data_IF_783153815827
#
_entry.id   IF_783153815827
#
_cell.length_a   1.000
_cell.length_b   1.000
_cell.length_c   1.000
_cell.angle_alpha   90.00
_cell.angle_beta   90.00
_cell.angle_gamma   90.00
#
_symmetry.space_group_name_H-M   'P 1'
#
loop_
_entity.id
_entity.type
_entity.pdbx_description
1 polymer ?
#
# COMPACT_ATOMS: atom_id res chain seq x y z
N UNK A 1 -22.24 9.42 -14.91
CA UNK A 1 -21.54 9.13 -13.37
C UNK A 1 -21.38 7.61 -12.80
N UNK A 2 -21.85 6.35 -13.95
CA UNK A 2 -21.50 5.19 -13.29
C UNK A 2 -20.09 4.47 -14.33
N UNK A 3 -20.34 5.50 -15.20
CA UNK A 3 -18.47 5.58 -16.41
C UNK A 3 -17.36 5.32 -15.40
N UNK A 4 -17.34 6.42 -14.28
CA UNK A 4 -15.77 6.84 -13.53
C UNK A 4 -15.71 5.48 -12.18
N UNK A 5 -16.46 5.00 -11.89
CA UNK A 5 -16.48 3.45 -11.11
C UNK A 5 -15.77 2.62 -11.76
N UNK A 6 -16.61 2.33 -12.80
CA UNK A 6 -15.69 1.57 -13.84
C UNK A 6 -14.12 1.53 -14.14
N UNK A 7 -13.33 3.18 -14.40
CA UNK A 7 -12.76 3.65 -14.64
C UNK A 7 -11.68 3.05 -13.56
N UNK A 8 -12.10 3.46 -12.21
CA UNK A 8 -11.49 2.97 -10.80
C UNK A 8 -11.61 2.27 -10.47
N UNK A 9 -11.96 1.09 -10.33
CA UNK A 9 -12.32 -0.24 -10.44
C UNK A 9 -11.55 -1.26 -11.76
N UNK A 10 -11.28 -0.42 -12.86
CA UNK A 10 -10.42 -0.67 -13.35
C UNK A 10 -8.35 -0.42 -13.20
N UNK A 11 -8.48 0.78 -12.48
CA UNK A 11 -7.48 0.79 -11.93
C UNK A 11 -7.35 0.29 -10.75
N UNK A 12 -8.01 -0.48 -10.18
CA UNK A 12 -7.88 -1.17 -9.10
C UNK A 12 -7.99 -2.64 -9.24
N UNK A 13 -8.40 -3.35 -10.48
CA UNK A 13 -9.26 -4.44 -11.08
C UNK A 13 -8.15 -4.90 -12.28
N UNK A 14 -7.42 -4.14 -12.74
CA UNK A 14 -6.53 -4.17 -13.79
C UNK A 14 -5.38 -4.01 -12.94
N UNK A 15 -5.15 -4.87 -12.37
CA UNK A 15 -3.71 -5.25 -11.92
C UNK A 15 -2.93 -4.57 -13.05
N UNK A 16 -2.24 -2.93 -12.48
CA UNK A 16 -1.37 -2.34 -13.43
C UNK A 16 -0.19 -3.25 -13.23
N UNK A 17 0.14 -4.63 -14.18
CA UNK A 17 0.96 -5.21 -14.35
C UNK A 17 1.37 -4.61 -15.70
N UNK A 18 2.28 -3.84 -15.83
CA UNK A 18 2.87 -3.29 -17.24
C UNK A 18 3.75 -4.84 -17.78
N UNK A 19 3.25 -5.06 -19.30
CA UNK A 19 4.00 -6.57 -19.26
C UNK A 19 5.95 -6.09 -19.43
N UNK A 20 6.31 -7.14 -18.92
CA UNK A 20 7.91 -6.66 -19.25
C UNK A 20 8.21 -6.33 -21.01
N UNK A 21 8.94 -5.17 -21.08
CA UNK A 21 9.74 -5.09 -22.27
C UNK A 21 11.41 -5.30 -21.68
N UNK A 22 11.42 -6.52 -21.00
CA UNK A 22 12.85 -6.14 -19.78
C UNK A 22 13.15 -8.20 -20.22
N UNK A 23 13.71 -8.80 -20.85
CA UNK A 23 14.00 -9.88 -20.32
C UNK A 23 15.40 -9.77 -20.38
N UNK A 24 16.23 -8.90 -20.22
CA UNK A 24 17.33 -8.85 -20.04
C UNK A 24 17.68 -8.42 -18.04
N UNK A 25 18.26 -9.15 -17.48
CA UNK A 25 18.53 -8.89 -15.74
C UNK A 25 17.71 -7.94 -15.41
N UNK A 26 16.40 -8.34 -14.75
CA UNK A 26 15.27 -7.39 -13.92
C UNK A 26 16.18 -6.85 -12.40
N UNK A 27 16.45 -6.04 -11.78
CA UNK A 27 16.20 -5.84 -10.53
C UNK A 27 15.45 -4.85 -9.86
N UNK A 28 14.59 -5.00 -9.27
CA UNK A 28 14.24 -4.57 -7.90
C UNK A 28 13.21 -4.67 -7.36
N UNK A 29 13.04 -5.69 -6.41
CA UNK A 29 11.31 -5.22 -5.61
C UNK A 29 11.59 -4.33 -4.27
N UNK A 30 10.83 -3.55 -4.21
CA UNK A 30 10.21 -2.54 -2.63
C UNK A 30 9.10 -2.92 -2.58
N UNK A 31 8.60 -2.98 -1.17
CA UNK A 31 7.38 -2.84 -0.61
C UNK A 31 7.61 -1.93 0.27
N UNK A 32 6.82 -0.77 0.43
CA UNK A 32 6.08 -0.13 1.05
C UNK A 32 4.75 -0.24 1.35
N UNK A 33 4.12 -0.03 2.76
CA UNK A 33 2.70 0.43 3.12
C UNK A 33 2.87 1.55 3.31
N UNK A 34 1.58 2.26 2.42
CA UNK A 34 1.19 3.95 2.90
C UNK A 34 -0.10 3.36 3.89
N UNK A 35 -0.49 4.27 4.97
CA UNK A 35 -1.34 4.33 5.83
C UNK A 35 -1.34 3.28 6.47
N UNK A 36 -0.59 2.69 7.24
CA UNK A 36 -0.16 1.67 8.28
C UNK A 36 -0.50 2.37 10.12
N UNK A 37 -0.69 3.71 10.40
CA UNK A 37 -0.70 4.19 11.70
C UNK A 37 -1.95 4.46 11.66
N UNK A 38 -3.01 5.19 10.45
CA UNK A 38 -3.97 5.73 10.75
C UNK A 38 -5.45 4.55 10.76
N UNK A 39 -6.25 5.25 11.79
CA UNK A 39 -7.65 4.77 12.06
C UNK A 39 -8.10 4.90 10.44
N UNK A 40 -8.15 5.11 9.66
CA UNK A 40 -9.52 5.07 8.29
C UNK A 40 -8.45 5.48 7.35
N UNK A 41 -9.15 4.79 6.23
CA UNK A 41 -8.56 4.28 4.76
C UNK A 41 -8.12 3.50 4.39
N UNK A 42 -7.36 2.37 3.42
CA UNK A 42 -6.99 1.61 2.89
C UNK A 42 -5.53 1.74 3.45
N UNK A 43 -4.76 0.66 3.27
CA UNK A 43 -3.97 0.15 3.06
C UNK A 43 -3.15 0.25 2.28
N UNK A 44 -1.58 0.69 1.33
CA UNK A 44 -1.77 0.36 0.02
C UNK A 44 -0.32 -0.21 0.00
N UNK A 45 -0.04 -1.05 -0.23
CA UNK A 45 1.59 -1.88 -1.07
C UNK A 45 1.81 -1.60 -2.06
N UNK A 46 2.68 -1.13 -2.74
CA UNK A 46 3.29 -1.03 -3.57
C UNK A 46 4.55 -1.74 -3.98
N UNK A 47 4.83 -2.43 -5.56
CA UNK A 47 6.45 -2.76 -5.88
C UNK A 47 6.36 -1.59 -7.01
N UNK A 48 7.97 -1.97 -7.27
CA UNK A 48 8.45 -0.70 -8.03
C UNK A 48 9.90 -1.72 -8.95
N UNK A 49 9.99 -2.04 -10.33
CA UNK A 49 11.14 -2.81 -10.65
C UNK A 49 11.47 -2.03 -11.93
N UNK A 50 13.41 -2.26 -12.01
CA UNK A 50 13.40 -1.88 -12.96
C UNK A 50 14.49 -2.89 -13.64
N UNK A 51 15.34 -2.57 -14.36
CA UNK A 51 17.24 -3.09 -14.88
C UNK A 51 18.24 -2.83 -14.19
N UNK A 52 19.43 -3.55 -13.82
CA UNK A 52 20.44 -3.48 -13.01
C UNK A 52 21.10 -2.37 -13.37
N UNK A 53 20.89 -2.52 -14.90
CA UNK A 53 21.84 -1.37 -15.22
C UNK A 53 21.54 0.27 -15.32
N UNK A 54 20.14 0.27 -15.20
CA UNK A 54 19.38 1.47 -15.19
C UNK A 54 18.45 1.66 -13.89
N UNK A 55 19.08 0.94 -12.76
CA UNK A 55 19.01 1.26 -11.61
C UNK A 55 19.56 3.03 -11.05
N UNK A 56 20.79 3.40 -11.55
CA UNK A 56 21.57 4.27 -11.52
C UNK A 56 20.36 5.75 -11.75
N UNK A 57 19.78 5.54 -13.24
CA UNK A 57 18.78 6.45 -13.70
C UNK A 57 17.56 6.92 -12.99
N UNK A 58 17.28 5.75 -11.64
CA UNK A 58 15.80 6.09 -11.12
C UNK A 58 16.82 6.99 -9.66
N UNK A 59 18.00 7.04 -9.64
CA UNK A 59 18.69 8.36 -8.66
C UNK A 59 18.69 9.70 -9.79
N UNK A 60 18.72 9.20 -10.90
CA UNK A 60 19.04 10.52 -11.79
C UNK A 60 17.38 11.31 -11.47
N UNK A 61 16.07 10.36 -11.92
CA UNK A 61 14.83 11.27 -11.83
C UNK A 61 14.44 11.43 -10.68
N UNK A 62 15.19 11.65 -9.13
CA UNK A 62 14.49 12.36 -8.15
C UNK A 62 13.70 11.24 -7.16
N UNK A 63 14.22 10.21 -7.43
CA UNK A 63 13.93 9.21 -6.45
C UNK A 63 14.17 9.05 -5.39
N UNK A 64 15.12 9.93 -4.44
CA UNK A 64 15.85 10.53 -3.78
C UNK A 64 15.20 10.19 -1.92
N UNK A 65 14.13 10.83 -1.60
CA UNK A 65 13.44 10.74 -0.30
C UNK A 65 12.17 11.37 -0.65
N UNK A 66 11.05 10.00 -0.68
CA UNK A 66 10.18 9.95 -0.46
C UNK A 66 9.17 10.80 0.41
N UNK A 67 9.76 11.08 1.54
CA UNK A 67 9.04 11.65 2.49
C UNK A 67 8.55 12.92 2.86
N UNK A 68 9.32 13.92 1.95
CA UNK A 68 9.49 15.49 2.17
C UNK A 68 8.76 15.55 0.86
N UNK A 69 8.51 14.73 0.16
CA UNK A 69 7.14 15.48 -1.42
C UNK A 69 6.27 15.32 -0.52
N UNK A 70 5.77 16.82 -1.12
CA UNK A 70 4.33 17.02 -1.86
C UNK A 70 3.51 16.26 -2.33
N UNK A 71 2.34 16.49 -2.25
CA UNK A 71 1.16 15.39 -3.02
C UNK A 71 1.66 16.25 -4.39
N UNK A 72 1.82 17.22 -5.28
CA UNK A 72 2.10 17.62 -6.40
C UNK A 72 3.46 16.90 -7.06
N UNK A 73 4.01 16.25 -6.11
CA UNK A 73 5.78 16.10 -6.21
C UNK A 73 5.63 14.82 -6.80
N UNK A 74 4.85 14.06 -5.69
CA UNK A 74 4.28 12.80 -5.66
C UNK A 74 3.79 12.01 -7.39
N UNK A 75 2.40 12.71 -7.50
CA UNK A 75 1.82 12.99 -8.97
C UNK A 75 2.72 13.28 -9.87
N UNK A 76 4.14 13.94 -9.81
CA UNK A 76 4.50 14.35 -11.02
C UNK A 76 5.76 13.16 -11.11
N UNK A 77 6.38 12.31 -10.22
CA UNK A 77 7.46 11.12 -10.18
C UNK A 77 6.40 9.73 -10.43
N UNK A 78 5.06 9.87 -9.92
CA UNK A 78 4.52 8.65 -10.53
C UNK A 78 4.05 8.52 -12.60
N UNK A 79 4.13 10.02 -12.77
CA UNK A 79 4.35 10.22 -14.28
C UNK A 79 5.18 9.86 -14.67
N UNK A 80 6.60 10.46 -13.84
CA UNK A 80 7.62 9.75 -14.59
C UNK A 80 8.27 8.89 -15.11
N UNK A 81 7.51 7.50 -13.45
CA UNK A 81 7.45 5.89 -14.09
C UNK A 81 6.54 5.77 -15.22
N UNK A 82 5.33 6.31 -15.12
CA UNK A 82 4.68 6.03 -16.58
C UNK A 82 5.36 6.37 -17.84
N UNK A 83 5.84 7.26 -17.81
CA UNK A 83 6.55 7.92 -19.29
C UNK A 83 8.00 6.82 -19.52
N UNK A 84 8.08 6.09 -18.33
CA UNK A 84 9.41 5.53 -18.54
C UNK A 84 9.29 4.02 -18.42
N UNK A 85 7.87 3.53 -19.21
CA UNK A 85 7.50 2.32 -18.73
C UNK A 85 8.19 1.30 -19.38
N UNK A 86 9.23 1.69 -20.67
CA UNK A 86 9.93 0.79 -21.35
C UNK A 86 10.50 -0.27 -20.80
N UNK A 87 11.23 0.02 -19.17
CA UNK A 87 11.92 -0.42 -18.41
C UNK A 87 11.24 -0.08 -16.77
N UNK A 88 10.93 0.98 -16.62
CA UNK A 88 10.10 0.75 -15.04
C UNK A 88 8.91 0.34 -15.16
N UNK A 89 9.17 -0.98 -14.28
CA UNK A 89 7.52 -1.57 -13.99
C UNK A 89 7.02 -1.28 -12.44
N UNK A 90 5.65 -1.69 -12.32
CA UNK A 90 5.34 -1.53 -10.92
C UNK A 90 4.03 -2.09 -10.73
N UNK A 91 3.32 -1.72 -9.23
CA UNK A 91 2.33 -2.81 -8.95
C UNK A 91 2.05 -2.44 -8.06
N UNK A 92 0.46 -2.65 -7.82
CA UNK A 92 -0.05 -2.09 -6.11
C UNK A 92 -0.78 -3.34 -5.58
N UNK A 93 -1.20 -3.40 -4.95
CA UNK A 93 -2.09 -4.22 -3.73
C UNK A 93 -2.87 -3.29 -2.75
N UNK A 94 -4.37 -3.09 -2.57
CA UNK A 94 -4.72 -2.37 -1.86
C UNK A 94 -5.59 -3.15 -0.56
N UNK A 95 -5.34 -3.17 0.22
CA UNK A 95 -6.24 -3.91 1.59
C UNK A 95 -7.04 -2.75 1.92
N UNK A 96 -8.52 -3.24 1.65
CA UNK A 96 -9.39 -2.29 2.21
C UNK A 96 -9.43 -1.98 4.16
N UNK A 97 -9.83 -0.66 4.22
CA UNK A 97 -10.04 -0.63 6.03
C UNK A 97 -11.62 -2.15 7.01
N UNK A 98 -12.28 -2.48 5.25
CA UNK A 98 -12.76 -3.61 5.84
C UNK A 98 -12.23 -4.73 6.10
N UNK A 99 -11.04 -5.10 4.85
CA UNK A 99 -10.63 -6.14 4.71
C UNK A 99 -9.61 -6.29 6.11
N UNK A 100 -9.26 -4.82 6.77
CA UNK A 100 -8.46 -5.04 7.54
C UNK A 100 -8.98 -5.55 8.79
N UNK A 101 -10.30 -4.79 9.07
CA UNK A 101 -11.24 -5.15 10.48
C UNK A 101 -11.60 -6.26 10.73
N UNK A 102 -12.15 -6.93 9.28
CA UNK A 102 -12.54 -8.10 9.76
C UNK A 102 -11.26 -9.23 9.43
N UNK A 103 -9.99 -8.84 8.94
CA UNK A 103 -8.92 -9.70 9.39
C UNK A 103 -8.68 -9.91 10.72
N UNK A 104 -8.58 -9.06 11.30
CA UNK A 104 -7.54 -8.72 12.43
C UNK A 104 -9.05 -9.06 14.04
N UNK A 105 -10.08 -8.89 13.51
CA UNK A 105 -11.15 -8.72 14.67
C UNK A 105 -11.39 -10.41 14.51
N UNK A 106 -11.51 -11.46 13.49
CA UNK A 106 -12.22 -12.85 13.21
C UNK A 106 -11.70 -13.70 14.50
N UNK A 107 -12.00 -14.74 15.05
CA UNK A 107 -12.33 -15.35 15.85
C UNK A 107 -10.45 -16.00 15.72
N UNK A 108 -9.98 -16.43 14.19
CA UNK A 108 -8.65 -16.49 13.70
C UNK A 108 -8.11 -15.82 13.35
N UNK A 109 -7.49 -14.67 14.55
CA UNK A 109 -6.80 -13.80 14.26
C UNK A 109 -6.07 -13.51 13.50
N UNK A 110 -5.64 -12.50 12.17
CA UNK A 110 -5.02 -12.67 11.40
C UNK A 110 -4.27 -11.03 11.95
N UNK A 111 -2.90 -10.70 11.87
CA UNK A 111 -2.83 -9.76 12.50
C UNK A 111 -1.82 -8.88 11.62
N UNK A 112 -1.76 -7.44 11.26
CA UNK A 112 -1.46 -6.32 10.63
C UNK A 112 0.17 -6.79 10.18
N UNK A 113 0.58 -7.26 10.50
CA UNK A 113 1.94 -7.69 10.16
C UNK A 113 2.21 -9.05 9.37
N UNK A 114 0.97 -10.06 9.29
CA UNK A 114 1.27 -11.05 8.66
C UNK A 114 0.20 -10.58 7.28
N UNK A 115 -0.93 -9.79 7.70
CA UNK A 115 -1.07 -9.40 6.42
C UNK A 115 -0.39 -8.41 5.13
N UNK A 116 0.31 -7.92 5.74
CA UNK A 116 1.84 -7.41 5.04
C UNK A 116 2.63 -7.98 4.37
N UNK A 117 3.52 -8.89 5.58
CA UNK A 117 4.27 -10.06 4.85
C UNK A 117 3.52 -10.32 3.41
N UNK A 118 2.62 -11.49 3.83
CA UNK A 118 0.98 -12.08 2.44
C UNK A 118 1.06 -10.88 1.51
N UNK A 119 0.66 -10.26 1.74
CA UNK A 119 0.85 -8.80 0.53
C UNK A 119 1.35 -8.95 -0.72
N UNK A 120 3.19 -8.15 0.40
CA UNK A 120 3.92 -7.99 -0.11
C UNK A 120 4.98 -9.30 -1.00
N UNK A 121 4.48 -10.34 -0.19
CA UNK A 121 4.44 -11.70 -1.07
C UNK A 121 3.79 -12.07 -2.21
N UNK A 122 2.91 -11.98 -2.52
CA UNK A 122 1.96 -11.69 -3.02
C UNK A 122 2.01 -10.76 -4.51
N UNK A 123 2.51 -9.48 -3.78
CA UNK A 123 2.94 -8.58 -5.02
C UNK A 123 4.08 -8.84 -5.90
N UNK A 124 5.03 -9.86 -4.95
CA UNK A 124 6.20 -10.49 -5.14
C UNK A 124 6.22 -11.46 -6.43
N UNK A 125 5.70 -12.46 -6.20
CA UNK A 125 5.09 -13.68 -7.00
C UNK A 125 4.30 -13.27 -8.37
N UNK A 126 3.12 -12.16 -8.07
CA UNK A 126 2.76 -11.87 -9.27
C UNK A 126 3.60 -11.53 -10.36
N UNK A 127 4.81 -10.77 -9.85
CA UNK A 127 5.38 -9.98 -10.63
C UNK A 127 6.73 -11.50 -11.34
N UNK A 128 7.01 -12.53 -10.58
CA UNK A 128 8.00 -13.70 -11.11
C UNK A 128 6.84 -14.10 -12.09
N UNK A 129 5.72 -14.54 -11.83
CA UNK A 129 4.82 -15.06 -12.71
C UNK A 129 4.54 -14.43 -14.00
N UNK A 130 4.89 -12.98 -13.81
CA UNK A 130 4.61 -12.16 -15.27
C UNK A 130 6.04 -12.61 -15.90
N UNK A 131 6.56 -12.68 -15.85
CA UNK A 131 8.33 -13.05 -16.34
C UNK A 131 9.36 -12.12 -16.18
N UNK A 132 8.95 -10.94 -15.41
CA UNK A 132 10.23 -10.38 -14.34
C UNK A 132 10.85 -11.44 -14.02
N UNK A 133 12.31 -11.20 -14.08
CA UNK A 133 13.75 -11.93 -14.15
C UNK A 133 13.93 -11.57 -12.13
N UNK A 134 13.33 -12.25 -11.34
CA UNK A 134 14.18 -11.43 -10.24
C UNK A 134 15.33 -12.19 -9.38
N UNK A 135 16.22 -10.83 -8.74
CA UNK A 135 17.61 -11.01 -8.88
C UNK A 135 17.90 -10.38 -7.40
N UNK A 136 17.15 -8.80 -7.07
CA UNK A 136 17.65 -8.37 -5.88
C UNK A 136 15.84 -8.36 -5.29
N UNK A 137 15.89 -8.12 -4.14
CA UNK A 137 15.01 -7.74 -3.84
C UNK A 137 14.84 -6.89 -2.08
N UNK A 138 14.37 -5.25 -1.90
CA UNK A 138 14.77 -4.17 -1.03
C UNK A 138 13.42 -4.25 -0.61
N UNK A 139 13.17 -4.61 0.82
CA UNK A 139 11.81 -3.89 1.41
C UNK A 139 12.17 -3.14 2.51
N UNK A 140 11.13 -2.46 2.69
CA UNK A 140 11.14 -1.42 4.42
C UNK A 140 10.56 -2.04 4.71
N UNK A 141 11.11 -2.04 6.38
CA UNK A 141 10.57 -2.71 7.32
C UNK A 141 9.83 -1.57 8.19
N UNK A 142 8.52 -1.27 9.20
CA UNK A 142 8.37 -0.64 10.67
C UNK A 142 9.17 -1.36 11.65
N UNK A 143 9.85 -3.00 11.54
CA UNK A 143 9.69 -3.91 12.50
C UNK A 143 11.69 -4.58 12.59
N UNK A 144 11.56 -5.55 13.23
CA UNK A 144 12.87 -6.34 13.15
C UNK A 144 13.19 -6.80 11.61
N UNK A 145 14.35 -6.76 11.02
CA UNK A 145 14.51 -6.96 9.80
C UNK A 145 14.39 -8.26 9.52
N UNK A 146 15.35 -8.97 10.98
CA UNK A 146 15.88 -10.41 10.67
C UNK A 146 15.10 -11.43 10.09
N UNK A 147 14.22 -11.34 10.93
CA UNK A 147 12.83 -12.05 10.81
C UNK A 147 12.25 -12.40 9.25
N UNK A 148 11.97 -11.11 9.04
CA UNK A 148 11.54 -11.10 7.88
C UNK A 148 12.12 -10.98 6.63
N UNK A 149 13.26 -10.58 6.81
CA UNK A 149 14.55 -11.44 6.09
C UNK A 149 15.01 -12.54 5.59
N UNK A 150 14.72 -13.35 6.74
CA UNK A 150 14.69 -15.16 6.66
C UNK A 150 13.34 -15.32 5.73
N UNK A 151 12.42 -14.91 6.43
CA UNK A 151 11.16 -15.36 5.47
C UNK A 151 10.86 -15.31 4.31
N UNK A 152 11.33 -13.88 3.66
CA UNK A 152 11.50 -14.01 2.00
C UNK A 152 12.61 -14.71 1.52
N UNK A 153 14.27 -14.44 2.12
CA UNK A 153 15.37 -15.51 1.76
C UNK A 153 14.73 -16.76 1.65
N UNK A 154 13.93 -17.78 2.67
CA UNK A 154 13.01 -18.82 1.95
C UNK A 154 12.71 -19.08 1.24
N UNK A 155 11.50 -18.26 0.96
CA UNK A 155 10.80 -17.82 0.05
C UNK A 155 10.75 -17.71 -1.88
N UNK A 156 11.97 -16.82 -1.51
CA UNK A 156 12.88 -16.70 -2.93
C UNK A 156 14.42 -16.61 -3.11
N UNK A 157 14.62 -18.07 -2.61
CA UNK A 157 16.20 -18.29 -3.00
C UNK A 157 16.90 -17.70 -3.71
N UNK A 158 15.80 -17.71 -5.30
CA UNK A 158 16.72 -17.07 -6.60
C UNK A 158 17.25 -15.65 -6.09
N UNK A 159 16.30 -14.87 -5.39
CA UNK A 159 16.91 -13.59 -5.25
C UNK A 159 17.28 -13.35 -3.92
N UNK A 160 18.21 -12.02 -4.05
CA UNK A 160 19.53 -11.54 -2.92
C UNK A 160 18.29 -10.64 -2.12
N UNK A 161 18.00 -11.07 -0.82
CA UNK A 161 17.01 -10.35 -0.13
C UNK A 161 17.44 -9.37 1.28
N UNK A 162 16.98 -8.34 0.97
CA UNK A 162 17.42 -7.26 1.99
C UNK A 162 16.03 -6.82 2.28
N UNK A 163 16.17 -6.44 3.93
CA UNK A 163 15.41 -6.05 4.56
C UNK A 163 15.83 -4.84 5.26
N UNK A 164 15.74 -3.81 5.15
CA UNK A 164 16.02 -2.74 6.42
C UNK A 164 14.79 -1.43 6.81
N UNK A 165 15.29 -1.49 8.20
CA UNK A 165 14.60 0.31 8.12
C UNK A 165 14.93 1.40 7.25
N UNK A 166 13.85 2.77 6.55
CA UNK A 166 13.96 3.48 5.84
C UNK A 166 14.57 3.17 4.72
N UNK A 167 14.02 1.97 3.49
CA UNK A 167 14.88 1.60 2.85
C UNK A 167 14.06 2.41 1.50
N UNK A 168 13.28 3.43 1.71
CA UNK A 168 12.79 4.06 1.06
C UNK A 168 14.26 5.35 0.68
N UNK A 169 14.74 5.69 1.59
CA UNK A 169 15.59 6.75 1.62
C UNK A 169 17.35 6.03 0.97
N UNK A 170 17.28 5.03 1.03
CA UNK A 170 18.30 4.54 0.66
C UNK A 170 18.30 3.75 -0.77
N UNK A 171 17.45 3.09 -1.26
CA UNK A 171 17.23 2.55 -2.41
C UNK A 171 15.98 3.56 -3.35
N UNK A 172 16.52 3.70 -4.26
CA UNK A 172 15.51 5.03 -4.90
C UNK A 172 14.45 4.28 -5.46
N UNK A 173 14.44 2.76 -5.91
CA UNK A 173 13.48 2.16 -6.54
C UNK A 173 12.36 1.79 -5.72
N UNK A 174 12.87 1.92 -3.96
CA UNK A 174 12.48 1.87 -2.60
C UNK A 174 11.21 2.58 -2.04
N UNK A 175 11.72 4.17 -3.09
CA UNK A 175 11.03 5.33 -2.87
C UNK A 175 10.12 5.08 -3.55
N UNK A 176 10.13 4.76 -5.39
CA UNK A 176 9.33 4.61 -6.51
C UNK A 176 8.34 4.02 -6.14
N UNK A 177 8.49 2.58 -5.46
CA UNK A 177 7.30 2.01 -5.02
C UNK A 177 6.81 2.68 -3.48
N UNK A 178 7.28 3.31 -3.21
CA UNK A 178 6.29 4.14 -1.92
C UNK A 178 5.56 5.05 -2.71
N UNK A 179 5.96 5.97 -3.65
CA UNK A 179 5.36 7.12 -4.08
C UNK A 179 4.07 6.29 -4.96
N UNK A 180 4.05 5.33 -5.18
CA UNK A 180 3.29 4.30 -6.47
C UNK A 180 1.98 3.99 -4.79
N UNK A 181 2.63 3.86 -4.06
CA UNK A 181 1.45 3.26 -2.53
C UNK A 181 0.95 4.48 -2.01
N UNK A 182 1.56 5.44 -2.01
CA UNK A 182 1.38 6.60 -1.45
C UNK A 182 0.14 7.73 -2.79
N UNK A 183 0.44 7.70 -3.76
CA UNK A 183 -0.58 8.47 -4.90
C UNK A 183 -1.79 7.43 -4.68
N UNK A 184 -1.55 6.13 -5.07
CA UNK A 184 -3.04 5.34 -5.25
C UNK A 184 -3.95 5.48 -3.76
N UNK A 185 -3.30 5.61 -2.55
CA UNK A 185 -3.82 5.56 -1.33
C UNK A 185 -4.51 7.16 -1.38
N UNK A 186 -3.79 8.27 -1.49
CA UNK A 186 -4.44 9.64 -1.68
C UNK A 186 -5.75 9.62 -2.35
N UNK A 187 -5.75 9.21 -4.01
CA UNK A 187 -6.58 9.05 -4.64
C UNK A 187 -7.74 8.30 -4.24
N UNK A 188 -7.85 7.25 -3.63
CA UNK A 188 -8.49 6.41 -2.85
C UNK A 188 -9.35 7.29 -1.92
N UNK A 189 -8.58 7.71 -0.60
CA UNK A 189 -9.16 8.73 0.23
C UNK A 189 -9.84 9.51 -0.69
N UNK A 190 -9.39 10.47 -1.68
CA UNK A 190 -10.42 11.55 -1.97
C UNK A 190 -11.61 11.11 -2.48
N UNK A 191 -11.15 10.01 -3.50
CA UNK A 191 -12.66 9.91 -4.61
C UNK A 191 -13.62 8.56 -3.57
N UNK A 192 -13.35 8.77 -2.12
CA UNK A 192 -14.04 7.37 -1.73
C UNK A 192 -15.59 7.93 -1.36
N UNK A 193 -16.07 6.55 -1.58
CA UNK A 193 -17.88 7.00 -1.79
C UNK A 193 -17.98 6.32 -0.71
N UNK A 194 -18.92 7.16 0.38
CA UNK A 194 -19.56 6.82 1.89
C UNK A 194 -20.42 5.67 0.98
N UNK A 195 -21.03 4.98 1.40
CA UNK A 195 -22.22 3.69 1.56
C UNK A 195 -23.12 4.45 2.68
N UNK A 196 -22.44 4.91 3.47
CA UNK A 196 -23.84 5.41 4.98
C UNK A 196 -24.11 6.76 4.15
N UNK A 197 -25.33 6.57 4.62
CA UNK A 197 -26.34 8.19 4.81
C UNK A 197 -25.81 9.30 5.89
N UNK A 198 -25.10 10.22 4.91
CA UNK A 198 -24.65 11.91 5.78
C UNK A 198 -23.25 11.45 6.29
N UNK A 199 -22.40 10.68 5.68
CA UNK A 199 -21.37 10.66 5.82
C UNK A 199 -20.42 11.16 5.33
N UNK A 200 -19.66 12.21 5.02
CA UNK A 200 -19.13 12.93 3.97
C UNK A 200 -17.79 12.72 4.21
N UNK A 201 -17.46 13.50 2.93
CA UNK A 201 -15.77 14.03 2.45
C UNK A 201 -14.85 14.90 2.87
N UNK A 202 -15.89 15.76 3.80
CA UNK A 202 -15.42 17.10 4.05
C UNK A 202 -14.07 17.24 5.08
N UNK A 203 -14.24 16.26 5.58
CA UNK A 203 -12.89 16.33 6.56
C UNK A 203 -12.16 15.13 6.74
N UNK A 204 -10.72 15.43 7.27
CA UNK A 204 -9.87 14.54 7.28
C UNK A 204 -10.55 12.99 8.37
N UNK A 205 -10.40 11.84 7.82
CA UNK A 205 -11.17 11.02 8.22
C UNK A 205 -10.04 10.23 9.53
N UNK A 206 -8.86 11.11 9.81
CA UNK A 206 -8.17 10.52 10.37
C UNK A 206 -8.21 11.38 11.54
N UNK A 207 -8.87 12.01 11.48
CA UNK A 207 -8.75 13.23 12.71
C UNK A 207 -9.96 12.95 13.61
N UNK A 208 -9.26 12.71 14.94
CA UNK A 208 -10.37 12.20 16.07
C UNK A 208 -11.98 13.13 15.79
N UNK A 209 -11.90 14.35 15.67
CA UNK A 209 -13.12 15.07 15.77
C UNK A 209 -14.01 14.41 14.44
N UNK A 210 -13.63 13.98 13.16
CA UNK A 210 -14.69 13.31 12.37
C UNK A 210 -14.99 11.87 12.85
N UNK A 211 -13.85 10.86 13.41
CA UNK A 211 -14.72 10.04 14.06
C UNK A 211 -15.41 10.32 14.98
N UNK A 212 -15.63 10.89 16.29
CA UNK A 212 -16.13 11.78 17.24
C UNK A 212 -17.95 11.91 16.35
N UNK A 213 -18.23 12.57 15.24
CA UNK A 213 -18.84 13.14 14.45
C UNK A 213 -19.81 12.20 13.89
N UNK A 214 -19.09 10.59 13.22
CA UNK A 214 -19.56 9.76 12.65
C UNK A 214 -19.91 8.29 13.44
N UNK A 215 -20.04 8.38 14.31
CA UNK A 215 -20.43 7.38 15.18
C UNK A 215 -21.90 7.27 15.06
N UNK A 216 -22.34 5.88 14.72
CA UNK A 216 -23.74 5.21 15.03
C UNK A 216 -24.00 4.58 15.41
N UNK A 217 -25.00 5.29 16.32
CA UNK A 217 -25.01 3.64 17.74
C UNK A 217 -24.97 2.70 17.53
N UNK A 218 -25.48 2.29 16.38
CA UNK A 218 -25.79 1.12 16.16
C UNK A 218 -24.94 0.13 15.50
N UNK A 219 -24.16 0.84 14.34
CA UNK A 219 -23.43 0.17 13.44
C UNK A 219 -21.97 1.30 13.55
N UNK A 220 -21.98 1.48 14.25
CA UNK A 220 -20.74 2.30 14.96
C UNK A 220 -20.07 3.32 13.64
N UNK A 221 -19.37 2.79 12.58
CA UNK A 221 -18.29 4.06 11.55
C UNK A 221 -18.47 3.51 10.42
N UNK A 222 -18.89 4.60 8.91
CA UNK A 222 -18.61 4.16 8.03
C UNK A 222 -17.15 3.56 7.59
N UNK A 223 -17.61 2.37 6.82
CA UNK A 223 -16.63 1.52 6.01
C UNK A 223 -15.15 2.17 5.31
N UNK A 224 -15.12 3.46 5.46
CA UNK A 224 -13.90 3.65 5.85
C UNK A 224 -12.88 3.75 7.09
N UNK A 225 -13.58 3.35 8.14
CA UNK A 225 -13.07 3.41 9.43
C UNK A 225 -12.71 2.17 9.67
N UNK A 226 -10.96 1.78 10.21
CA UNK A 226 -10.68 0.37 10.58
C UNK A 226 -11.06 0.13 12.22
N UNK A 227 -12.45 -0.94 12.35
CA UNK A 227 -12.39 -1.20 13.40
C UNK A 227 -11.30 -2.10 14.25
N UNK A 228 -10.35 -2.15 13.97
CA UNK A 228 -9.25 -3.25 14.78
C UNK A 228 -8.48 -2.25 15.10
N UNK A 229 -8.71 -0.88 15.18
CA UNK A 229 -7.73 0.20 15.55
C UNK A 229 -8.13 0.49 17.28
N UNK A 230 -7.09 0.79 18.06
CA UNK A 230 -7.26 0.97 19.72
C UNK A 230 -8.42 2.49 19.83
N UNK A 231 -8.11 3.20 18.85
CA UNK A 231 -8.93 4.38 18.85
C UNK A 231 -10.29 4.53 18.75
N UNK A 232 -10.47 3.23 17.55
CA UNK A 232 -12.02 3.21 16.82
C UNK A 232 -12.91 2.66 18.07
N UNK A 233 -11.81 1.21 18.75
CA UNK A 233 -12.41 0.58 19.77
C UNK A 233 -12.99 1.30 20.74
N UNK A 234 -12.43 2.26 21.56
CA UNK A 234 -12.47 2.81 22.67
C UNK A 234 -13.21 4.29 22.04
N UNK A 235 -13.60 4.45 20.83
CA UNK A 235 -14.86 5.90 20.32
C UNK A 235 -16.19 4.76 20.47
N UNK A 236 -16.08 3.44 19.68
CA UNK A 236 -17.41 2.64 20.00
C UNK A 236 -17.86 2.10 21.33
N UNK A 237 -16.73 1.86 22.26
CA UNK A 237 -17.22 1.87 23.80
C UNK A 237 -17.87 3.17 24.61
N UNK A 238 -17.46 4.13 24.21
CA UNK A 238 -18.19 5.69 25.01
C UNK A 238 -19.06 5.23 24.27
N UNK A 239 -19.33 5.80 22.98
CA UNK A 239 -20.36 6.04 21.88
C UNK A 239 -21.67 5.24 21.18
N UNK A 240 -21.16 4.07 21.18
CA UNK A 240 -21.92 2.74 20.66
C UNK A 240 -22.77 2.48 21.77
N UNK A 241 -23.46 1.56 21.25
CA UNK A 241 -24.58 0.50 22.26
C UNK A 241 -23.71 -1.02 22.20
N UNK A 242 -23.75 -1.63 23.83
CA UNK A 242 -22.61 -2.71 23.52
C UNK A 242 -23.27 -3.65 23.47
N UNK A 243 -22.33 -4.51 22.56
CA UNK A 243 -22.38 -5.89 21.16
C UNK A 243 -22.06 -7.03 22.25
N UNK A 244 -22.43 -8.13 22.40
CA UNK A 244 -22.23 -9.71 22.64
C UNK A 244 -21.96 -10.48 21.19
N UNK A 245 -20.93 -11.00 21.30
CA UNK A 245 -20.64 -12.00 19.88
C UNK A 245 -20.37 -13.22 20.53
#
# INVERSE_FOLDING_TARGET
MRRAYWALTKLAADQYLVRPACTRQTRVFSADASGAPVPSGPMVYGICYCPLDRADDLKALGFADSKTLNEEARERLLEVIRTNADYIGWSVRVLSPQDISQSMLRRNKYNLNSMAHDTTIRLLREAIASGVNVTEIYVDTVGPPESYQAKLARLFPQARVTVTKKADSLFPVVSAASICAKVTRDAIIKQWMFAEPGAEAFADPNTVAWLNANVDPVFGFPGIVRFSWATTERLLEKSAIGVEW
#
